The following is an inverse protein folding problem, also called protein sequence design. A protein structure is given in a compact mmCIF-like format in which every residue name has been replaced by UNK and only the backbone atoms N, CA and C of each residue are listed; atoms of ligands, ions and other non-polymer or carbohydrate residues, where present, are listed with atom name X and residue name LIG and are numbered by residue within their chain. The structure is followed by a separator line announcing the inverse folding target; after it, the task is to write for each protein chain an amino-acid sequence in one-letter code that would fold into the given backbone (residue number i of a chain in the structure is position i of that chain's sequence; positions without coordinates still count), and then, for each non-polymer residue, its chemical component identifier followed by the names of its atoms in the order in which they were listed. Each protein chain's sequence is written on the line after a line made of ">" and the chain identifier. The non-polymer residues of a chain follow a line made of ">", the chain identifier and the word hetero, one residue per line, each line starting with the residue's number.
data_IF_936487961477
#
_entry.id   IF_936487961477
#
_cell.length_a   1.000
_cell.length_b   1.000
_cell.length_c   1.000
_cell.angle_alpha   90.00
_cell.angle_beta   90.00
_cell.angle_gamma   90.00
#
_symmetry.space_group_name_H-M   'P 1'
#
loop_
_entity.id
_entity.type
_entity.pdbx_description
1 polymer ?
#
# COMPACT_ATOMS: atom_id res chain seq x y z
N UNK A 1 -8.67 38.10 5.96
CA UNK A 1 -8.34 37.97 7.44
C UNK A 1 -9.51 36.11 7.60
N UNK A 2 -9.24 35.47 6.81
CA UNK A 2 -10.32 34.24 6.98
C UNK A 2 -10.43 33.74 8.16
N UNK A 3 -11.40 32.92 8.80
CA UNK A 3 -11.25 32.51 9.98
C UNK A 3 -11.06 31.10 9.72
N UNK A 4 -9.83 30.86 10.31
CA UNK A 4 -9.23 29.20 10.66
C UNK A 4 -10.83 28.22 11.19
N UNK A 5 -11.70 28.92 11.70
CA UNK A 5 -12.73 28.03 11.92
C UNK A 5 -13.99 27.92 10.29
N UNK A 6 -13.78 27.91 9.25
CA UNK A 6 -14.86 27.68 8.94
C UNK A 6 -14.03 26.77 7.61
N UNK A 7 -12.68 25.81 7.71
CA UNK A 7 -12.91 24.55 6.79
C UNK A 7 -12.94 23.06 7.74
N UNK A 8 -13.50 22.42 7.69
CA UNK A 8 -13.69 21.22 7.98
C UNK A 8 -12.88 20.41 7.75
N UNK A 9 -12.31 19.33 8.58
CA UNK A 9 -11.26 18.56 8.28
C UNK A 9 -12.08 17.56 7.32
N UNK A 10 -11.58 16.94 6.20
CA UNK A 10 -11.81 16.18 5.48
C UNK A 10 -12.15 14.38 5.64
N UNK A 11 -13.27 13.86 5.23
CA UNK A 11 -13.36 12.84 5.63
C UNK A 11 -12.54 11.72 5.30
N UNK A 12 -11.25 11.86 4.38
CA UNK A 12 -10.60 11.12 4.42
C UNK A 12 -9.71 11.52 5.39
N UNK A 13 -9.63 12.97 5.69
CA UNK A 13 -8.15 13.02 7.01
C UNK A 13 -8.54 12.46 8.12
N UNK A 14 -10.21 12.56 8.11
CA UNK A 14 -10.88 11.96 9.47
C UNK A 14 -10.67 10.46 9.90
N UNK A 15 -10.91 9.71 8.53
CA UNK A 15 -10.41 7.93 8.33
C UNK A 15 -9.01 8.19 8.49
N UNK A 16 -8.57 8.35 7.97
CA UNK A 16 -6.83 8.05 7.99
C UNK A 16 -6.56 8.80 9.49
N UNK A 17 -7.17 9.47 10.20
CA UNK A 17 -6.87 9.60 11.69
C UNK A 17 -7.04 8.69 12.55
N UNK A 18 -8.51 8.19 12.05
CA UNK A 18 -9.05 6.96 12.84
C UNK A 18 -8.18 5.56 12.75
N UNK A 19 -7.76 5.39 11.76
CA UNK A 19 -6.89 4.35 11.65
C UNK A 19 -5.34 5.02 11.24
N UNK A 20 -4.92 5.40 11.99
CA UNK A 20 -3.53 5.78 12.34
C UNK A 20 -2.77 5.95 10.98
N UNK A 21 -2.94 6.23 10.29
CA UNK A 21 -2.31 6.66 8.94
C UNK A 21 -2.15 7.74 8.18
N UNK A 22 -2.54 9.15 9.52
CA UNK A 22 -1.82 10.23 9.29
C UNK A 22 -0.18 10.58 9.52
N UNK A 23 0.36 11.09 8.58
CA UNK A 23 1.99 11.74 8.94
C UNK A 23 1.94 12.47 10.26
N UNK A 24 2.78 12.13 11.03
CA UNK A 24 2.64 13.27 12.28
C UNK A 24 2.27 14.48 12.35
N UNK A 25 2.56 15.27 11.12
CA UNK A 25 2.24 16.44 11.57
C UNK A 25 1.17 16.82 10.84
N UNK A 26 0.04 15.91 10.13
CA UNK A 26 -1.17 16.08 9.95
C UNK A 26 -1.83 15.52 10.78
N UNK A 27 -1.52 14.20 11.75
CA UNK A 27 -2.25 13.85 13.03
C UNK A 27 -2.34 14.99 13.89
N UNK A 28 -1.17 15.88 14.39
CA UNK A 28 -1.55 16.71 15.29
C UNK A 28 -2.24 18.16 15.02
N UNK A 29 -1.97 18.37 13.96
CA UNK A 29 -3.31 19.27 12.80
C UNK A 29 -4.39 18.75 13.19
N UNK A 30 -4.96 17.54 12.78
CA UNK A 30 -6.76 16.74 13.03
C UNK A 30 -6.32 16.89 14.41
N UNK A 31 -5.31 16.42 15.19
CA UNK A 31 -6.00 16.32 16.92
C UNK A 31 -6.50 17.60 17.29
N UNK A 32 -5.54 18.93 17.22
CA UNK A 32 -6.00 19.95 17.12
C UNK A 32 -7.21 20.27 17.03
N UNK A 33 -7.99 20.44 15.71
CA UNK A 33 -8.70 20.61 15.22
C UNK A 33 -10.27 20.07 15.75
N UNK A 34 -10.05 18.59 16.35
CA UNK A 34 -11.36 17.76 16.64
C UNK A 34 -11.35 18.37 17.82
N UNK A 35 -10.72 18.63 18.40
CA UNK A 35 -10.73 19.41 19.99
C UNK A 35 -11.50 20.43 20.39
N UNK A 36 -11.42 21.27 18.72
CA UNK A 36 -12.08 22.77 19.31
C UNK A 36 -13.84 22.50 17.81
N UNK A 37 -13.34 21.23 17.25
CA UNK A 37 -14.57 21.40 16.05
C UNK A 37 -15.75 20.22 17.02
N UNK A 38 -16.81 20.77 17.07
CA UNK A 38 -17.48 19.61 18.06
C UNK A 38 -18.41 18.75 16.77
N UNK A 39 -18.46 19.07 15.20
CA UNK A 39 -18.85 18.47 14.22
C UNK A 39 -17.77 17.63 13.32
N UNK A 40 -16.35 17.90 14.07
CA UNK A 40 -15.69 16.94 13.24
C UNK A 40 -15.14 15.63 13.95
N UNK A 41 -15.25 16.09 15.03
CA UNK A 41 -15.45 15.03 16.66
C UNK A 41 -16.47 14.43 16.49
N UNK A 42 -17.98 14.46 16.38
CA UNK A 42 -19.00 14.10 15.92
C UNK A 42 -18.58 12.91 14.35
N UNK A 43 -18.14 13.29 13.50
CA UNK A 43 -17.98 12.68 12.72
C UNK A 43 -16.74 11.76 12.86
N UNK A 44 -15.91 11.93 13.32
CA UNK A 44 -14.40 10.86 14.14
C UNK A 44 -15.60 10.13 14.67
N UNK A 45 -16.79 9.89 15.50
CA UNK A 45 -17.45 9.23 16.54
C UNK A 45 -17.55 8.30 15.87
N UNK A 46 -18.47 8.80 14.55
CA UNK A 46 -19.64 7.77 13.70
C UNK A 46 -18.98 6.84 12.93
N UNK A 47 -17.08 7.45 12.44
CA UNK A 47 -16.46 6.12 12.09
C UNK A 47 -16.25 5.17 13.61
N UNK A 48 -15.78 5.46 14.41
CA UNK A 48 -15.39 4.99 15.42
C UNK A 48 -16.67 3.79 15.88
N UNK A 49 -17.99 4.72 15.28
CA UNK A 49 -19.08 3.49 15.69
C UNK A 49 -19.39 2.70 14.66
N UNK A 50 -18.88 3.25 13.27
CA UNK A 50 -18.88 1.92 12.23
C UNK A 50 -18.20 1.11 12.24
N UNK A 51 -16.61 0.82 12.96
CA UNK A 51 -15.22 0.43 13.43
C UNK A 51 -15.75 -0.62 14.23
N UNK A 52 -16.32 -0.22 15.57
CA UNK A 52 -17.04 -1.24 16.55
C UNK A 52 -18.12 -2.37 16.39
N UNK A 53 -19.33 -1.98 14.95
CA UNK A 53 -20.11 -2.49 14.52
C UNK A 53 -19.24 -4.19 13.49
N UNK A 54 -18.34 -3.28 12.72
CA UNK A 54 -17.94 -4.38 12.23
C UNK A 54 -16.65 -5.38 12.85
N UNK A 55 -16.36 -5.14 13.89
CA UNK A 55 -15.70 -5.94 14.85
C UNK A 55 -16.33 -7.40 15.63
N UNK A 56 -17.36 -7.13 15.33
CA UNK A 56 -19.03 -7.57 16.15
C UNK A 56 -19.24 -8.72 14.77
N UNK A 57 -19.17 -8.26 13.62
CA UNK A 57 -19.50 -9.69 12.82
C UNK A 57 -18.63 -10.62 12.72
N UNK A 58 -19.30 -11.75 12.62
CA UNK A 58 -19.21 -13.16 12.66
C UNK A 58 -17.56 -13.46 11.77
N UNK A 59 -16.63 -13.89 12.81
CA UNK A 59 -15.36 -13.80 12.08
C UNK A 59 -15.48 -15.15 11.39
N UNK A 60 -15.39 -15.28 9.93
CA UNK A 60 -15.00 -16.65 9.28
C UNK A 60 -13.95 -17.10 9.00
N UNK A 61 -14.05 -18.23 9.78
CA UNK A 61 -12.58 -19.17 9.65
C UNK A 61 -12.56 -19.63 8.52
N UNK A 62 -10.98 -20.17 7.66
CA UNK A 62 -10.83 -20.49 6.54
C UNK A 62 -11.12 -21.56 5.99
N UNK A 63 -11.71 -22.78 7.60
CA UNK A 63 -11.68 -23.91 7.49
C UNK A 63 -10.21 -24.40 7.57
N UNK A 64 -9.30 -23.50 6.92
CA UNK A 64 -7.89 -24.72 7.33
C UNK A 64 -6.67 -23.07 7.46
N UNK A 65 -5.71 -23.82 8.22
CA UNK A 65 -4.46 -22.36 8.85
C UNK A 65 -3.67 -22.24 7.64
N UNK A 66 -4.41 -20.75 7.50
CA UNK A 66 -3.78 -20.10 5.86
C UNK A 66 -2.48 -19.73 6.93
N UNK A 67 -2.44 -19.10 8.05
CA UNK A 67 -1.02 -18.82 8.77
C UNK A 67 0.00 -19.37 8.77
N UNK A 68 -0.32 -21.13 8.61
CA UNK A 68 0.93 -22.23 8.37
C UNK A 68 1.47 -22.18 7.11
N UNK A 69 0.65 -21.51 5.85
CA UNK A 69 0.94 -21.25 4.45
C UNK A 69 1.55 -20.05 4.24
N UNK A 70 1.16 -18.73 4.96
CA UNK A 70 1.60 -17.56 4.51
C UNK A 70 2.97 -17.61 5.64
N UNK A 71 2.96 -18.53 6.43
CA UNK A 71 5.14 -18.58 7.39
C UNK A 71 5.57 -18.83 6.53
N UNK A 72 5.29 -19.84 5.87
CA UNK A 72 6.98 -20.42 4.72
C UNK A 72 6.84 -19.81 3.96
N UNK A 73 6.27 -18.42 3.84
CA UNK A 73 6.65 -17.36 2.36
C UNK A 73 6.68 -16.16 3.21
N UNK A 74 6.67 -15.76 4.24
CA UNK A 74 7.28 -14.56 4.96
C UNK A 74 8.69 -15.05 5.02
N UNK A 75 9.65 -13.87 4.70
CA UNK A 75 11.11 -14.14 5.03
C UNK A 75 11.29 -13.88 6.39
N UNK A 76 11.95 -15.34 7.22
CA UNK A 76 11.99 -15.71 8.40
C UNK A 76 12.86 -14.26 9.16
N UNK A 77 12.26 -14.09 10.45
CA UNK A 77 12.88 -12.89 10.88
C UNK A 77 14.36 -12.90 10.35
N UNK A 78 14.95 -11.60 10.18
CA UNK A 78 16.19 -11.00 9.40
C UNK A 78 17.09 -11.29 10.35
N UNK A 79 17.99 -12.63 10.35
CA UNK A 79 18.92 -12.80 11.39
C UNK A 79 19.76 -11.56 11.04
N UNK A 80 19.84 -10.82 12.10
CA UNK A 80 20.89 -9.55 11.97
C UNK A 80 22.32 -9.92 11.99
N UNK A 81 22.63 -10.67 10.69
CA UNK A 81 24.45 -10.84 10.93
C UNK A 81 24.97 -9.91 11.76
N UNK A 82 25.47 -10.46 12.79
CA UNK A 82 26.39 -9.72 13.79
C UNK A 82 27.10 -9.90 13.36
N UNK A 83 27.71 -8.89 12.17
CA UNK A 83 29.21 -8.80 11.76
C UNK A 83 29.89 -8.51 12.75
N UNK A 84 30.90 -9.45 13.30
CA UNK A 84 31.88 -9.29 13.93
C UNK A 84 32.99 -8.59 13.07
N UNK A 85 33.48 -7.46 13.13
CA UNK A 85 34.65 -7.19 12.48
C UNK A 85 35.91 -8.10 13.34
N UNK A 86 35.73 -9.25 12.27
CA UNK A 86 36.76 -9.62 12.45
C UNK A 86 38.54 -8.65 12.20
N UNK A 87 38.71 -7.99 13.01
CA UNK A 87 39.78 -6.66 12.81
C UNK A 87 41.10 -7.60 12.78
N UNK A 88 41.78 -9.07 12.24
CA UNK A 88 42.67 -9.63 12.34
C UNK A 88 43.46 -8.83 11.09
N UNK A 89 44.43 -8.59 11.11
CA UNK A 89 45.69 -8.32 10.45
C UNK A 89 45.92 -9.00 9.38
N UNK A 90 44.90 -9.52 8.45
CA UNK A 90 45.06 -9.45 7.20
C UNK A 90 44.36 -8.24 6.36
N UNK A 91 43.85 -7.03 6.53
CA UNK A 91 43.69 -6.24 6.10
C UNK A 91 44.34 -5.39 5.03
N UNK A 92 45.95 -6.27 5.33
CA UNK A 92 47.05 -5.75 4.39
C UNK A 92 47.41 -6.17 3.39
N UNK A 93 46.23 -7.08 2.78
CA UNK A 93 46.64 -7.54 1.50
C UNK A 93 45.99 -6.43 0.18
N UNK A 94 46.33 -6.11 -1.10
CA UNK A 94 46.29 -4.93 -1.92
C UNK A 94 44.65 -5.20 -2.54
N UNK A 95 44.21 -4.05 -1.75
CA UNK A 95 42.84 -4.15 -2.66
C UNK A 95 42.58 -3.34 -4.21
N UNK A 96 43.41 -4.42 -5.10
CA UNK A 96 43.37 -4.25 -6.56
C UNK A 96 42.40 -4.70 -7.33
N UNK A 97 41.91 -6.17 -7.23
CA UNK A 97 41.25 -6.67 -7.96
C UNK A 97 40.06 -7.09 -7.99
N UNK A 98 39.42 -6.77 -6.71
CA UNK A 98 37.55 -7.08 -6.90
C UNK A 98 37.07 -6.18 -7.12
N UNK A 99 37.35 -5.38 -6.81
CA UNK A 99 36.68 -4.35 -7.19
C UNK A 99 35.65 -3.47 -9.06
N UNK A 100 36.83 -3.99 -10.09
CA UNK A 100 37.16 -4.14 -11.15
C UNK A 100 36.37 -5.08 -12.13
N UNK A 101 35.57 -6.70 -11.29
CA UNK A 101 34.65 -7.67 -11.64
C UNK A 101 33.30 -7.02 -11.90
N UNK A 102 33.28 -6.50 -10.28
CA UNK A 102 31.60 -6.44 -10.24
C UNK A 102 31.11 -5.22 -11.02
N UNK A 103 32.33 -4.46 -11.27
CA UNK A 103 31.70 -3.26 -12.42
C UNK A 103 31.10 -3.38 -13.52
N UNK A 104 32.54 -4.33 -13.88
CA UNK A 104 32.29 -4.69 -16.00
C UNK A 104 30.78 -5.93 -15.72
N UNK A 105 30.49 -6.50 -14.63
CA UNK A 105 29.49 -7.44 -15.21
C UNK A 105 27.83 -6.63 -14.55
N UNK A 106 28.10 -5.64 -13.51
CA UNK A 106 27.01 -4.63 -13.77
C UNK A 106 26.66 -4.04 -15.18
N UNK A 107 27.92 -3.40 -15.85
CA UNK A 107 27.64 -3.18 -16.81
C UNK A 107 26.96 -3.88 -18.04
N UNK A 108 27.52 -5.18 -18.07
CA UNK A 108 26.96 -6.37 -18.93
C UNK A 108 25.17 -6.55 -19.18
N UNK A 109 24.85 -6.27 -17.79
CA UNK A 109 23.73 -6.86 -17.23
C UNK A 109 22.75 -5.70 -17.66
N UNK A 110 23.40 -4.77 -17.31
CA UNK A 110 22.79 -3.07 -17.55
C UNK A 110 22.26 -3.07 -18.62
N UNK A 111 23.07 -3.38 -19.66
CA UNK A 111 23.32 -3.55 -20.95
C UNK A 111 22.57 -4.29 -22.05
N UNK A 112 22.26 -5.43 -21.61
CA UNK A 112 21.55 -6.24 -21.63
C UNK A 112 19.60 -5.64 -21.62
N UNK A 113 20.14 -4.91 -20.50
CA UNK A 113 18.03 -4.61 -20.12
C UNK A 113 17.72 -3.90 -20.50
N UNK A 114 18.78 -3.15 -21.02
CA UNK A 114 18.52 -1.44 -21.77
C UNK A 114 18.57 -1.26 -23.37
N UNK A 115 19.09 -3.12 -23.77
CA UNK A 115 19.24 -2.71 -25.15
C UNK A 115 17.71 -3.61 -25.42
N UNK A 116 17.59 -5.07 -24.93
CA UNK A 116 16.56 -5.24 -24.63
C UNK A 116 15.32 -4.88 -24.88
N UNK A 117 14.19 -4.03 -25.63
CA UNK A 117 13.22 -4.00 -25.80
C UNK A 117 12.59 -5.09 -24.79
N UNK A 118 12.18 -4.65 -23.34
CA UNK A 118 11.64 -5.63 -22.50
C UNK A 118 10.40 -5.84 -22.95
N UNK A 119 9.89 -6.80 -23.73
CA UNK A 119 8.38 -6.80 -23.59
C UNK A 119 7.58 -6.70 -22.85
N UNK A 120 7.18 -6.11 -22.28
CA UNK A 120 6.52 -6.01 -21.46
C UNK A 120 5.49 -6.98 -20.79
N UNK A 121 5.49 -7.44 -19.60
CA UNK A 121 5.22 -8.69 -19.54
C UNK A 121 3.97 -8.46 -19.62
N UNK A 122 3.26 -8.81 -20.69
CA UNK A 122 1.98 -9.10 -20.91
C UNK A 122 0.93 -8.75 -19.57
N UNK A 123 0.55 -7.35 -19.26
CA UNK A 123 -0.20 -7.89 -17.90
C UNK A 123 -1.44 -8.26 -18.12
N UNK A 124 -0.92 -10.00 -17.70
CA UNK A 124 -2.22 -10.85 -17.79
C UNK A 124 -3.27 -10.36 -16.13
N UNK A 125 -4.15 -9.82 -17.12
CA UNK A 125 -5.47 -9.23 -16.00
C UNK A 125 -5.64 -9.87 -15.23
N UNK A 126 -5.47 -10.08 -14.18
CA UNK A 126 -5.48 -10.99 -12.94
C UNK A 126 -7.37 -11.08 -12.71
N UNK A 127 -7.77 -11.87 -13.21
CA UNK A 127 -9.36 -11.87 -13.17
C UNK A 127 -9.99 -11.85 -11.34
N UNK A 128 -8.50 -12.21 -10.66
CA UNK A 128 -8.99 -12.61 -9.44
C UNK A 128 -9.16 -10.93 -8.51
N UNK A 129 -8.62 -10.27 -9.15
CA UNK A 129 -9.31 -9.03 -8.74
C UNK A 129 -10.41 -7.80 -8.95
N UNK A 130 -11.05 -8.45 -10.31
CA UNK A 130 -12.21 -8.16 -10.98
C UNK A 130 -13.07 -7.25 -9.93
N UNK A 131 -13.70 -6.44 -9.81
CA UNK A 131 -15.02 -5.86 -8.94
C UNK A 131 -16.17 -6.56 -8.65
N UNK A 132 -16.23 -7.58 -9.50
CA UNK A 132 -16.99 -8.88 -8.98
C UNK A 132 -16.36 -10.22 -8.46
N UNK A 133 -16.44 -10.19 -7.30
CA UNK A 133 -15.89 -11.81 -6.90
C UNK A 133 -16.49 -13.01 -7.31
N UNK A 134 -16.00 -13.85 -7.40
CA UNK A 134 -16.24 -15.29 -7.97
C UNK A 134 -17.38 -15.73 -6.75
N UNK A 135 -18.98 -15.26 -7.71
CA UNK A 135 -20.15 -16.16 -7.01
C UNK A 135 -21.04 -14.80 -6.99
N UNK A 136 -20.62 -13.22 -7.23
CA UNK A 136 -21.62 -12.37 -7.48
C UNK A 136 -22.54 -12.56 -8.59
N UNK A 137 -23.79 -12.71 -7.59
CA UNK A 137 -24.71 -12.51 -8.47
C UNK A 137 -25.57 -11.35 -9.31
N UNK A 138 -25.21 -11.02 -10.27
CA UNK A 138 -25.67 -9.63 -10.87
C UNK A 138 -27.12 -10.43 -11.87
N UNK A 139 -27.79 -9.08 -11.24
CA UNK A 139 -29.44 -9.56 -12.02
C UNK A 139 -29.88 -9.26 -13.04
N UNK A 140 -28.30 -8.91 -14.10
CA UNK A 140 -28.34 -8.84 -15.61
C UNK A 140 -26.81 -8.44 -15.82
N UNK A 141 -26.83 -8.59 -17.11
CA UNK A 141 -25.05 -8.32 -17.82
C UNK A 141 -25.02 -6.76 -17.71
N UNK A 142 -25.98 -5.79 -17.96
CA UNK A 142 -25.90 -4.31 -18.08
C UNK A 142 -25.60 -4.13 -16.24
N UNK A 143 -26.01 -4.69 -15.24
CA UNK A 143 -25.64 -4.02 -13.70
C UNK A 143 -24.25 -4.36 -13.26
N UNK A 144 -23.58 -4.75 -14.04
CA UNK A 144 -22.51 -5.48 -13.87
C UNK A 144 -21.06 -4.47 -14.81
N UNK A 145 -21.72 -3.94 -15.82
CA UNK A 145 -20.91 -3.41 -16.64
C UNK A 145 -21.70 -2.50 -16.92
N UNK A 146 -21.95 -1.26 -15.70
CA UNK A 146 -22.34 0.12 -16.44
C UNK A 146 -22.10 0.79 -17.76
N UNK A 147 -22.18 0.71 -18.72
CA UNK A 147 -21.71 1.00 -19.55
C UNK A 147 -22.62 2.66 -20.29
N UNK A 148 -20.76 3.51 -19.51
CA UNK A 148 -21.62 4.89 -19.67
C UNK A 148 -21.66 5.38 -20.97
N UNK A 149 -22.76 6.02 -21.13
CA UNK A 149 -22.57 6.89 -22.55
C UNK A 149 -21.56 7.50 -23.03
N UNK A 150 -20.98 7.36 -23.75
CA UNK A 150 -20.07 8.56 -24.43
C UNK A 150 -20.48 9.52 -24.59
N UNK A 151 -20.66 9.86 -23.61
CA UNK A 151 -20.72 12.13 -23.77
C UNK A 151 -19.66 12.59 -25.08
N UNK A 152 -20.10 12.59 -25.80
CA UNK A 152 -19.70 13.35 -27.04
C UNK A 152 -19.80 14.61 -26.85
N UNK A 153 -18.99 15.18 -26.11
CA UNK A 153 -19.07 16.59 -26.13
C UNK A 153 -18.78 17.24 -27.60
N UNK A 154 -19.78 17.93 -28.68
CA UNK A 154 -20.00 18.69 -28.98
C UNK A 154 -20.00 20.15 -28.47
N UNK A 155 -19.24 20.58 -28.15
CA UNK A 155 -20.12 22.75 -27.66
C UNK A 155 -19.67 23.21 -28.94
N UNK A 156 -20.60 23.28 -29.63
CA UNK A 156 -20.84 24.32 -30.54
C UNK A 156 -19.65 25.07 -32.17
#
# INVERSE_FOLDING_TARGET
>A
MTDPHEVHATDIDLSAYHDAELPAPARLRITAHIAACPLCAKRLADFAALSADFAQLPKDSLGFDLASVIAGQLPGPARSHRWTPTLGWLGLLPAGIGATVSIALGIAIGGVLFSGSAALPRETAMSVFDSIPPGGLCLGLDSCYAEYPNKTGVIK
#
